data_IF_727810409686
#
_entry.id   IF_727810409686
#
_cell.length_a   1.000
_cell.length_b   1.000
_cell.length_c   1.000
_cell.angle_alpha   90.00
_cell.angle_beta   90.00
_cell.angle_gamma   90.00
#
_symmetry.space_group_name_H-M   'P 1'
#
loop_
_entity.id
_entity.type
_entity.pdbx_description
1 polymer ?
#
# COMPACT_ATOMS: atom_id res chain seq x y z
N UNK A 1 10.04 -39.51 -18.64
CA UNK A 1 9.46 -38.89 -17.26
C UNK A 1 9.87 -37.82 -17.01
N UNK A 2 8.91 -36.58 -17.44
CA UNK A 2 9.21 -35.11 -17.17
C UNK A 2 9.14 -35.40 -15.83
N UNK A 3 9.76 -34.78 -14.95
CA UNK A 3 9.49 -34.33 -13.62
C UNK A 3 8.71 -32.73 -13.91
N UNK A 4 7.72 -32.98 -12.72
CA UNK A 4 6.78 -31.87 -12.66
C UNK A 4 7.33 -31.10 -12.21
N UNK A 5 7.31 -29.41 -12.30
CA UNK A 5 8.26 -28.75 -11.52
C UNK A 5 7.36 -27.98 -10.67
N UNK A 6 6.13 -28.09 -10.37
CA UNK A 6 4.80 -27.52 -9.70
C UNK A 6 4.64 -28.10 -8.20
N UNK A 7 5.59 -28.88 -7.75
CA UNK A 7 5.77 -29.68 -6.22
C UNK A 7 6.65 -28.65 -5.26
N UNK A 8 7.36 -27.58 -5.15
CA UNK A 8 7.77 -26.99 -4.45
C UNK A 8 7.73 -25.40 -4.32
N UNK A 9 6.48 -25.28 -4.60
CA UNK A 9 6.01 -24.10 -3.94
C UNK A 9 5.58 -24.23 -2.42
N UNK A 10 5.87 -24.81 -1.60
CA UNK A 10 5.80 -24.54 -0.06
C UNK A 10 5.88 -23.16 0.14
N UNK A 11 4.87 -22.45 0.45
CA UNK A 11 4.46 -21.07 0.72
C UNK A 11 5.05 -20.89 2.29
N UNK A 12 5.83 -19.78 2.45
CA UNK A 12 6.50 -18.91 3.50
C UNK A 12 5.54 -19.15 4.24
N UNK A 13 4.38 -19.12 3.94
CA UNK A 13 3.12 -19.30 5.20
C UNK A 13 2.72 -20.52 6.21
N UNK A 14 3.32 -21.64 5.24
CA UNK A 14 3.17 -22.83 5.91
C UNK A 14 4.15 -23.63 7.00
N UNK A 15 5.41 -22.26 6.19
CA UNK A 15 6.24 -22.56 7.67
C UNK A 15 6.39 -21.30 8.89
N UNK A 16 5.74 -20.38 8.77
CA UNK A 16 5.32 -19.48 9.33
C UNK A 16 4.51 -19.79 10.52
N UNK A 17 3.34 -20.29 10.25
CA UNK A 17 2.34 -20.65 11.10
C UNK A 17 2.40 -21.81 11.98
N UNK A 18 3.51 -22.41 11.40
CA UNK A 18 4.34 -23.35 13.06
C UNK A 18 5.12 -22.80 13.48
N UNK A 19 5.59 -21.87 13.72
CA UNK A 19 6.28 -20.69 14.71
C UNK A 19 5.28 -20.67 16.03
N UNK A 20 6.25 -20.92 16.98
CA UNK A 20 5.62 -20.03 18.31
C UNK A 20 5.55 -19.01 18.52
N UNK A 21 5.22 -18.05 19.12
CA UNK A 21 5.03 -16.81 19.59
C UNK A 21 6.43 -16.39 19.74
N UNK A 22 7.58 -17.10 20.40
CA UNK A 22 8.62 -16.77 20.58
C UNK A 22 9.93 -16.74 19.33
N UNK A 23 9.14 -17.67 18.74
CA UNK A 23 9.69 -18.03 17.63
C UNK A 23 9.81 -17.18 16.49
N UNK A 24 8.40 -16.65 16.35
CA UNK A 24 8.62 -15.44 15.06
C UNK A 24 8.67 -14.48 15.46
N UNK A 25 9.41 -14.05 16.66
CA UNK A 25 9.99 -13.12 17.57
C UNK A 25 11.24 -13.13 17.26
N UNK A 26 12.38 -13.77 17.52
CA UNK A 26 13.48 -14.61 17.54
C UNK A 26 13.49 -14.56 15.75
N UNK A 27 12.64 -15.08 14.94
CA UNK A 27 13.15 -15.09 13.82
C UNK A 27 12.74 -13.74 12.71
N UNK A 28 12.10 -12.61 13.63
CA UNK A 28 12.05 -11.44 13.23
C UNK A 28 13.16 -10.50 13.56
N UNK A 29 13.38 -11.21 15.09
CA UNK A 29 15.01 -10.07 15.46
C UNK A 29 16.37 -11.08 14.54
N UNK A 30 15.95 -12.06 14.10
CA UNK A 30 17.63 -12.35 13.71
C UNK A 30 18.13 -11.70 12.26
N UNK A 31 16.21 -11.43 11.64
CA UNK A 31 16.41 -11.00 10.08
C UNK A 31 16.79 -9.49 10.24
N UNK A 32 16.76 -8.92 11.71
CA UNK A 32 17.70 -7.82 11.61
C UNK A 32 19.09 -7.51 11.95
N UNK A 33 19.38 -8.61 12.54
CA UNK A 33 20.99 -8.70 12.66
C UNK A 33 21.75 -9.11 11.64
N UNK A 34 20.87 -9.13 10.76
CA UNK A 34 22.01 -9.88 9.67
C UNK A 34 21.96 -8.24 8.18
N UNK A 35 21.00 -7.43 8.41
CA UNK A 35 20.97 -5.95 7.92
C UNK A 35 21.75 -5.25 9.02
N UNK A 36 22.02 -5.44 10.29
CA UNK A 36 22.87 -5.01 11.39
C UNK A 36 24.02 -4.88 11.13
N UNK A 37 24.86 -5.47 10.80
CA UNK A 37 26.56 -5.91 10.57
C UNK A 37 26.82 -4.81 9.74
N UNK A 38 26.47 -4.36 8.44
CA UNK A 38 27.00 -3.51 7.90
C UNK A 38 27.14 -1.90 7.71
N UNK A 39 26.98 -1.56 9.05
CA UNK A 39 26.89 -0.20 9.55
C UNK A 39 27.56 -0.18 11.11
N UNK A 40 28.90 -0.22 11.22
CA UNK A 40 30.25 0.36 11.47
C UNK A 40 30.83 1.06 10.87
N UNK A 41 30.55 2.43 10.87
CA UNK A 41 31.94 3.43 10.05
C UNK A 41 31.30 4.82 9.46
N UNK A 42 31.02 5.76 10.00
CA UNK A 42 31.15 7.23 9.62
C UNK A 42 29.82 7.91 9.80
N UNK A 43 29.54 8.58 10.26
CA UNK A 43 29.09 10.12 10.46
C UNK A 43 28.76 10.20 9.38
N UNK A 44 27.51 10.35 8.48
CA UNK A 44 27.39 11.06 7.11
C UNK A 44 25.94 11.96 7.02
N UNK A 45 26.03 13.03 7.68
CA UNK A 45 24.86 13.87 6.97
C UNK A 45 24.39 13.56 5.75
N UNK A 46 23.52 12.35 5.52
CA UNK A 46 23.23 12.26 4.07
C UNK A 46 21.50 12.73 3.67
N UNK A 47 21.42 14.20 2.95
CA UNK A 47 20.21 14.61 2.57
C UNK A 47 20.03 13.44 1.42
N UNK A 48 19.41 12.72 1.75
CA UNK A 48 19.06 11.40 0.76
C UNK A 48 18.04 12.03 -0.27
N UNK A 49 18.60 12.67 -1.31
CA UNK A 49 17.97 13.23 -2.99
C UNK A 49 17.58 11.51 -3.49
N UNK A 50 16.40 10.91 -2.91
CA UNK A 50 15.94 9.59 -3.76
C UNK A 50 15.85 10.33 -4.87
N UNK A 51 16.32 9.45 -5.93
CA UNK A 51 15.58 9.75 -7.46
C UNK A 51 14.48 9.14 -7.79
N UNK A 52 13.51 9.99 -7.98
CA UNK A 52 12.23 9.78 -8.30
C UNK A 52 12.24 8.82 -9.43
N UNK A 53 11.68 7.54 -9.57
CA UNK A 53 11.17 6.96 -10.34
C UNK A 53 10.17 7.40 -10.91
N UNK A 54 10.36 7.73 -12.54
CA UNK A 54 9.79 8.53 -13.74
C UNK A 54 8.85 7.14 -14.29
N UNK A 55 7.71 7.61 -14.22
CA UNK A 55 6.12 6.38 -15.01
C UNK A 55 5.50 7.43 -15.77
N UNK A 56 5.74 7.20 -17.05
CA UNK A 56 4.52 7.97 -17.76
C UNK A 56 3.30 7.89 -17.67
N UNK A 57 3.37 6.24 -17.14
CA UNK A 57 1.63 6.29 -16.66
C UNK A 57 1.50 5.48 -15.66
N UNK A 58 0.12 5.54 -14.71
CA UNK A 58 -0.03 4.09 -13.52
C UNK A 58 -1.19 3.31 -14.15
N UNK A 59 -1.68 2.83 -13.88
CA UNK A 59 -3.19 1.82 -14.60
C UNK A 59 -3.40 1.41 -12.90
N UNK A 60 -4.88 1.45 -13.04
CA UNK A 60 -5.99 1.09 -11.80
C UNK A 60 -6.67 -0.09 -12.78
N UNK A 61 -7.20 -1.11 -11.93
CA UNK A 61 -8.29 -2.04 -12.26
C UNK A 61 -9.33 -2.03 -11.20
N UNK A 62 -10.23 -2.45 -12.00
CA UNK A 62 -11.65 -2.28 -11.05
C UNK A 62 -12.91 -3.23 -11.71
N UNK A 63 -13.81 -3.78 -10.88
CA UNK A 63 -14.74 -4.54 -11.29
C UNK A 63 -16.39 -3.68 -12.30
N UNK A 64 -16.27 -2.55 -11.74
CA UNK A 64 -16.95 -1.07 -12.23
C UNK A 64 -16.30 0.15 -11.77
N UNK A 65 -16.28 0.68 -12.46
CA UNK A 65 -15.33 2.14 -12.38
C UNK A 65 -16.60 3.13 -11.88
N UNK A 66 -17.88 2.76 -12.59
CA UNK A 66 -18.66 3.84 -12.16
C UNK A 66 -19.25 3.37 -10.26
N UNK A 67 -18.93 2.25 -10.01
CA UNK A 67 -19.48 1.77 -8.25
C UNK A 67 -18.74 2.99 -7.57
N UNK A 68 -19.64 4.07 -6.82
CA UNK A 68 -19.07 4.33 -6.12
C UNK A 68 -19.01 3.44 -4.81
N UNK A 69 -18.95 2.63 -4.46
CA UNK A 69 -18.72 1.65 -3.40
C UNK A 69 -18.24 -0.19 -3.95
N UNK A 70 -18.13 -1.18 -3.18
CA UNK A 70 -17.70 -2.44 -2.97
C UNK A 70 -18.17 -3.22 -2.00
N UNK A 71 -18.69 -4.19 -1.69
CA UNK A 71 -19.04 -4.58 -0.85
C UNK A 71 -17.82 -5.37 -0.12
N UNK A 72 -17.70 -5.14 1.40
CA UNK A 72 -16.63 -5.38 2.13
C UNK A 72 -16.33 -7.23 1.93
N UNK A 73 -15.67 -7.13 2.45
CA UNK A 73 -15.06 -9.06 2.49
C UNK A 73 -16.19 -10.04 3.15
N UNK A 74 -17.38 -9.59 3.92
CA UNK A 74 -18.15 -10.34 4.73
C UNK A 74 -19.32 -10.06 3.59
N UNK A 75 -19.60 -9.10 2.45
CA UNK A 75 -20.64 -9.01 1.82
C UNK A 75 -21.43 -8.13 2.72
N UNK A 76 -21.75 -7.75 3.76
CA UNK A 76 -22.51 -7.34 4.83
C UNK A 76 -22.93 -5.72 4.45
N UNK A 77 -21.76 -5.06 4.41
CA UNK A 77 -21.63 -3.45 4.16
C UNK A 77 -20.88 -3.18 3.23
N UNK A 78 -20.99 -1.74 1.91
CA UNK A 78 -20.77 -1.44 1.17
C UNK A 78 -19.75 -0.31 1.96
N UNK A 79 -18.51 -0.20 0.70
CA UNK A 79 -16.96 0.02 1.41
C UNK A 79 -16.89 1.55 0.01
N UNK A 80 -17.11 2.47 0.76
CA UNK A 80 -16.80 3.62 -0.53
C UNK A 80 -15.42 3.62 -1.24
N UNK A 81 -15.18 3.58 -2.63
CA UNK A 81 -13.74 3.42 -3.40
C UNK A 81 -14.19 4.47 -4.34
N UNK A 82 -12.75 4.84 -5.05
CA UNK A 82 -12.55 5.25 -6.25
C UNK A 82 -13.21 4.75 -7.32
N UNK A 83 -13.78 6.31 -7.86
CA UNK A 83 -14.98 5.69 -9.37
C UNK A 83 -14.76 7.20 -10.06
N UNK A 84 -15.59 6.77 -11.78
CA UNK A 84 -15.27 7.58 -12.12
C UNK A 84 -16.91 8.29 -12.08
N UNK A 85 -16.95 9.81 -12.48
CA UNK A 85 -18.31 10.38 -12.16
C UNK A 85 -18.75 10.51 -13.42
N UNK A 86 -19.90 11.03 -14.05
CA UNK A 86 -20.67 11.65 -15.19
C UNK A 86 -19.72 12.54 -15.98
N UNK A 87 -18.87 12.79 -15.63
CA UNK A 87 -17.78 13.98 -16.71
C UNK A 87 -16.68 12.61 -17.47
N UNK A 88 -16.63 11.38 -16.06
CA UNK A 88 -15.23 10.70 -16.74
C UNK A 88 -14.36 11.39 -15.26
N UNK A 89 -14.15 12.09 -14.73
CA UNK A 89 -13.32 12.32 -14.32
C UNK A 89 -12.97 11.06 -12.75
N UNK A 90 -11.73 10.31 -12.20
CA UNK A 90 -11.70 9.54 -11.14
C UNK A 90 -11.73 10.26 -9.93
N UNK A 91 -12.73 10.28 -9.07
CA UNK A 91 -12.91 10.66 -7.86
C UNK A 91 -12.65 9.46 -6.89
N UNK A 92 -11.78 10.10 -5.63
CA UNK A 92 -11.68 9.29 -4.75
C UNK A 92 -12.84 9.26 -3.76
N UNK A 93 -12.42 8.08 -2.74
CA UNK A 93 -13.70 7.72 -1.90
C UNK A 93 -14.07 9.08 -1.14
N UNK A 94 -13.55 10.21 -0.53
CA UNK A 94 -13.62 11.48 -0.46
C UNK A 94 -12.50 12.30 -0.59
N UNK A 95 -12.51 13.49 -1.39
CA UNK A 95 -11.87 13.92 -2.09
C UNK A 95 -11.45 15.17 -1.02
N UNK A 96 -12.36 15.15 -0.25
CA UNK A 96 -11.59 16.23 0.95
C UNK A 96 -11.73 15.92 2.44
N UNK A 97 -11.38 14.52 2.49
CA UNK A 97 -11.03 13.51 3.23
C UNK A 97 -9.54 13.33 4.01
N UNK A 98 -9.56 13.24 5.43
CA UNK A 98 -8.24 13.46 5.85
C UNK A 98 -7.32 11.96 6.67
N UNK A 99 -7.73 11.10 6.16
CA UNK A 99 -7.37 9.85 6.03
C UNK A 99 -5.71 9.99 5.96
N UNK A 100 -4.69 9.07 6.62
CA UNK A 100 -3.19 8.86 5.87
C UNK A 100 -3.42 8.03 4.93
N UNK A 101 -1.63 7.84 4.63
CA UNK A 101 -1.23 6.79 3.66
C UNK A 101 -1.24 6.02 4.26
N UNK A 102 -0.93 5.66 5.41
CA UNK A 102 -0.99 4.49 5.90
C UNK A 102 -2.53 3.92 6.54
N UNK A 103 -3.52 4.32 6.55
CA UNK A 103 -4.83 4.15 7.34
C UNK A 103 -5.01 4.07 5.61
N UNK A 104 -5.07 4.28 4.91
CA UNK A 104 -5.84 4.11 3.05
C UNK A 104 -4.63 2.79 3.10
N UNK A 105 -3.86 2.58 2.47
CA UNK A 105 -2.84 1.08 2.54
C UNK A 105 -3.46 0.28 3.80
N UNK A 106 -3.89 0.45 4.95
CA UNK A 106 -4.12 -0.82 5.48
C UNK A 106 -5.70 -0.73 5.30
N UNK A 107 -6.54 0.07 4.66
CA UNK A 107 -7.55 -0.35 4.65
C UNK A 107 -8.37 0.29 5.67
N UNK A 108 -7.83 1.16 6.75
CA UNK A 108 -8.79 2.15 7.65
C UNK A 108 -9.29 3.42 7.14
N UNK A 109 -10.52 3.42 7.78
CA UNK A 109 -11.09 4.80 7.61
C UNK A 109 -11.24 5.10 5.99
N UNK A 110 -11.89 4.10 5.55
CA UNK A 110 -11.99 4.29 3.68
C UNK A 110 -12.72 5.18 3.63
N UNK A 111 -13.95 5.66 4.12
CA UNK A 111 -14.98 6.58 3.94
C UNK A 111 -14.53 7.91 3.63
N UNK A 112 -12.99 8.32 4.61
CA UNK A 112 -12.37 9.69 4.65
C UNK A 112 -10.74 9.49 4.29
N UNK A 113 -10.67 8.25 2.96
CA UNK A 113 -9.57 8.15 1.92
C UNK A 113 -9.71 9.25 1.21
N UNK A 114 -9.01 10.57 0.44
CA UNK A 114 -8.41 11.37 -0.28
C UNK A 114 -7.94 10.43 -1.38
N UNK A 115 -7.15 9.13 -1.66
CA UNK A 115 -6.03 8.71 -2.62
C UNK A 115 -6.89 7.25 -3.45
N UNK A 116 -6.55 7.29 -4.54
CA UNK A 116 -6.61 6.76 -5.60
C UNK A 116 -5.60 5.80 -5.64
N UNK A 117 -5.04 4.89 -5.14
CA UNK A 117 -4.70 3.25 -5.48
C UNK A 117 -4.89 3.55 -7.01
N UNK A 118 -3.46 3.32 -7.16
CA UNK A 118 -2.86 2.73 -8.88
C UNK A 118 -1.28 1.84 -8.86
N UNK A 119 -0.87 1.23 -9.66
CA UNK A 119 0.25 0.43 -9.90
C UNK A 119 0.70 0.86 -11.09
N UNK A 120 2.27 0.88 -11.23
CA UNK A 120 3.00 1.08 -12.39
C UNK A 120 3.21 0.11 -13.14
N UNK A 121 2.60 -0.93 -13.03
CA UNK A 121 3.03 -2.17 -13.77
C UNK A 121 1.81 -2.55 -14.08
N UNK A 122 1.51 -3.01 -15.44
CA UNK A 122 0.41 -2.91 -16.31
C UNK A 122 -0.38 -4.45 -16.16
N UNK A 123 0.89 -5.56 -15.82
CA UNK A 123 0.58 -7.07 -15.18
C UNK A 123 0.03 -7.47 -14.11
N UNK A 124 0.10 -6.19 -13.13
CA UNK A 124 -0.44 -6.74 -12.25
C UNK A 124 -2.13 -6.30 -11.93
N UNK A 125 -2.79 -5.43 -12.71
CA UNK A 125 -4.22 -4.93 -12.83
C UNK A 125 -5.30 -5.79 -12.98
N UNK A 126 -4.75 -7.17 -13.73
CA UNK A 126 -5.90 -8.03 -14.24
C UNK A 126 -6.27 -9.26 -12.60
N UNK A 127 -5.49 -8.67 -11.24
CA UNK A 127 -5.50 -9.64 -10.27
C UNK A 127 -7.08 -8.45 -9.59
N UNK A 128 -6.69 -7.64 -9.80
CA UNK A 128 -7.96 -6.55 -9.31
C UNK A 128 -9.33 -5.98 -9.74
N UNK A 129 -9.40 -6.34 -10.69
CA UNK A 129 -10.71 -6.63 -11.55
C UNK A 129 -10.74 -6.82 -12.78
N UNK A 130 -11.85 -6.87 -13.71
CA UNK A 130 -12.18 -6.71 -14.85
C UNK A 130 -12.06 -5.90 -16.14
N UNK A 131 -11.73 -4.45 -15.22
CA UNK A 131 -11.81 -3.93 -16.07
C UNK A 131 -10.44 -2.91 -15.74
N UNK A 132 -9.94 -2.03 -16.75
CA UNK A 132 -8.74 -1.26 -16.46
C UNK A 132 -9.22 0.29 -16.74
N UNK A 133 -8.49 1.02 -16.22
CA UNK A 133 -7.87 2.63 -16.67
C UNK A 133 -6.67 2.81 -16.62
N UNK A 134 -6.34 3.51 -17.14
CA UNK A 134 -5.13 4.29 -17.76
C UNK A 134 -4.87 5.36 -17.13
N UNK A 135 -3.57 6.33 -16.63
CA UNK A 135 -3.45 7.49 -16.22
C UNK A 135 -2.42 8.12 -16.94
N UNK A 136 -2.47 9.11 -17.79
CA UNK A 136 -1.13 9.13 -18.28
C UNK A 136 -0.58 10.47 -16.85
N UNK A 137 0.32 9.84 -16.26
CA UNK A 137 1.13 10.61 -15.13
C UNK A 137 1.87 12.03 -15.73
N UNK A 138 2.70 12.05 -16.59
CA UNK A 138 3.64 13.37 -17.43
C UNK A 138 2.42 14.31 -17.57
N UNK A 139 1.75 14.18 -17.97
CA UNK A 139 0.71 15.20 -18.06
C UNK A 139 0.11 15.74 -17.05
N UNK A 140 -0.54 15.00 -15.75
CA UNK A 140 -1.37 15.36 -14.87
C UNK A 140 0.23 15.84 -14.29
N UNK A 141 1.29 15.15 -14.29
CA UNK A 141 2.38 16.18 -13.10
C UNK A 141 1.98 17.35 -13.96
N UNK A 142 2.38 17.80 -14.78
CA UNK A 142 2.88 19.05 -15.74
C UNK A 142 1.82 19.81 -15.02
N UNK A 143 0.16 19.25 -15.61
CA UNK A 143 -1.42 20.10 -14.83
C UNK A 143 -1.29 20.69 -13.39
N UNK A 144 -0.74 19.56 -12.52
CA UNK A 144 -0.68 19.90 -11.28
C UNK A 144 0.52 21.24 -11.04
N UNK A 145 1.84 21.19 -11.85
CA UNK A 145 2.74 21.90 -11.63
C UNK A 145 2.33 23.29 -11.58
N UNK A 146 1.47 23.32 -12.81
CA UNK A 146 0.63 24.87 -13.33
C UNK A 146 -0.16 25.22 -12.51
N UNK A 147 -0.69 24.05 -11.85
CA UNK A 147 -1.79 24.58 -10.62
C UNK A 147 -3.09 24.33 -11.26
N UNK A 148 -3.02 23.94 -12.17
CA UNK A 148 -4.35 23.44 -12.85
C UNK A 148 -5.18 22.12 -12.49
N UNK A 149 -4.56 21.79 -11.98
CA UNK A 149 -5.15 20.65 -10.68
C UNK A 149 -4.86 20.35 -9.53
N UNK A 150 -5.91 20.25 -8.66
CA UNK A 150 -5.50 20.50 -7.12
C UNK A 150 -5.21 18.68 -6.83
N UNK A 151 -4.09 17.89 -7.49
CA UNK A 151 -3.78 16.83 -6.75
C UNK A 151 -2.06 16.49 -6.61
N UNK A 152 -2.25 15.75 -5.57
CA UNK A 152 -0.39 15.17 -5.56
C UNK A 152 -0.41 13.46 -5.80
N UNK A 153 0.82 13.51 -6.92
CA UNK A 153 0.90 11.93 -6.97
C UNK A 153 2.48 11.44 -5.55
N UNK A 154 2.06 10.09 -5.13
CA UNK A 154 2.56 9.85 -3.78
C UNK A 154 3.09 8.92 -4.46
N UNK A 155 4.90 8.31 -4.86
CA UNK A 155 5.47 7.32 -5.37
C UNK A 155 5.63 6.34 -4.29
N UNK A 156 6.04 5.47 -4.53
CA UNK A 156 6.34 4.06 -3.80
C UNK A 156 7.26 4.28 -2.92
N UNK A 157 8.04 5.37 -2.50
CA UNK A 157 9.25 5.45 -1.47
C UNK A 157 8.88 6.04 -0.30
N UNK A 158 7.80 7.09 -0.99
CA UNK A 158 7.05 7.94 0.27
C UNK A 158 6.06 7.16 1.05
N UNK A 159 5.55 5.98 0.28
CA UNK A 159 4.25 5.55 0.93
C UNK A 159 5.29 4.15 1.94
N UNK A 160 5.66 4.08 1.24
CA UNK A 160 7.48 3.11 2.37
C UNK A 160 7.67 3.48 3.00
N UNK A 161 8.19 4.69 3.21
CA UNK A 161 8.80 5.63 4.28
C UNK A 161 7.64 5.71 5.29
N UNK A 162 6.56 6.23 4.95
CA UNK A 162 5.00 6.47 5.96
C UNK A 162 4.74 4.90 6.57
N UNK A 163 5.27 4.09 6.21
CA UNK A 163 4.87 3.12 6.44
C UNK A 163 5.80 2.61 7.45
N UNK A 164 7.29 2.61 7.24
CA UNK A 164 8.30 2.44 7.71
C UNK A 164 8.16 3.15 9.30
N UNK A 165 7.86 4.43 9.38
CA UNK A 165 7.87 4.98 10.67
C UNK A 165 6.24 4.67 11.41
N UNK A 166 4.94 4.70 10.60
CA UNK A 166 4.56 3.76 11.19
C UNK A 166 4.74 2.51 11.87
N UNK A 167 5.12 1.75 11.49
CA UNK A 167 5.80 0.20 12.15
C UNK A 167 7.13 0.66 13.09
N UNK A 168 7.60 1.39 13.24
CA UNK A 168 8.87 1.57 13.53
C UNK A 168 7.97 2.11 15.75
N UNK A 169 7.16 3.45 15.18
CA UNK A 169 6.20 3.76 16.43
C UNK A 169 5.56 2.53 17.02
N UNK A 170 4.82 1.50 16.27
CA UNK A 170 4.43 0.48 16.89
C UNK A 170 5.11 -0.79 17.53
N UNK A 171 6.37 -0.82 16.80
CA UNK A 171 7.70 -1.58 17.86
C UNK A 171 8.13 -1.11 18.92
N UNK A 172 7.99 0.56 19.02
CA UNK A 172 8.66 0.98 20.26
C UNK A 172 7.30 1.07 21.18
N UNK A 173 6.05 1.15 20.84
CA UNK A 173 4.75 0.69 21.16
C UNK A 173 4.84 -0.37 22.41
N UNK A 174 5.52 -1.32 21.28
CA UNK A 174 5.44 -2.52 22.19
C UNK A 174 6.52 -2.61 23.04
N UNK A 175 7.73 -2.40 22.90
CA UNK A 175 9.12 -2.60 24.12
C UNK A 175 8.19 -1.91 25.56
N UNK A 176 7.54 -0.85 25.42
CA UNK A 176 7.17 0.02 26.19
C UNK A 176 5.89 -0.90 26.94
N UNK A 177 5.03 -1.97 26.31
CA UNK A 177 4.35 -2.16 26.96
C UNK A 177 4.95 -3.44 27.30
N UNK A 178 6.13 -4.35 27.03
CA UNK A 178 6.16 -5.70 27.73
C UNK A 178 7.68 -5.31 28.49
N UNK A 179 7.76 -4.30 29.01
CA UNK A 179 8.45 -3.41 30.02
C UNK A 179 7.85 -3.22 31.58
N UNK A 180 6.03 -3.38 31.32
CA UNK A 180 5.33 -3.26 32.09
C UNK A 180 5.21 -4.51 33.22
N UNK A 181 5.12 -4.87 34.21
CA UNK A 181 4.88 -5.93 35.29
C UNK A 181 3.67 -6.20 34.52
N UNK A 182 2.43 -5.55 34.20
CA UNK A 182 0.81 -6.30 34.16
C UNK A 182 0.40 -5.19 33.02
N UNK A 183 1.13 -6.07 32.00
CA UNK A 183 0.70 -5.24 30.63
C UNK A 183 -0.88 -6.25 30.09
N UNK A 184 -1.23 -5.70 29.55
CA UNK A 184 -3.11 -6.32 29.04
C UNK A 184 -2.76 -7.06 27.55
N UNK A 185 -2.82 -8.42 28.05
CA UNK A 185 -2.31 -9.36 26.67
C UNK A 185 -3.37 -9.35 25.27
N UNK A 186 -4.55 -8.54 25.98
CA UNK A 186 -5.67 -7.63 24.28
C UNK A 186 -4.94 -6.92 23.79
N UNK A 187 -4.16 -5.60 24.44
CA UNK A 187 -3.53 -4.93 23.75
C UNK A 187 -1.94 -5.08 23.53
N UNK A 188 -1.65 -6.07 23.89
CA UNK A 188 -0.07 -7.22 23.13
C UNK A 188 -0.92 -7.36 21.80
N UNK A 189 -1.30 -8.13 21.70
CA UNK A 189 -1.91 -8.65 20.97
C UNK A 189 -2.31 -8.22 19.61
N UNK A 190 -3.36 -7.02 19.75
CA UNK A 190 -3.75 -5.82 18.88
C UNK A 190 -2.49 -5.09 18.31
N UNK A 191 -0.94 -4.77 18.94
CA UNK A 191 -0.12 -4.37 18.67
C UNK A 191 0.55 -5.27 17.57
N UNK A 192 0.68 -6.68 17.59
CA UNK A 192 1.33 -7.99 17.01
C UNK A 192 0.80 -7.48 16.09
N UNK A 193 -0.54 -7.61 16.00
CA UNK A 193 -1.93 -7.91 14.38
C UNK A 193 -1.28 -6.43 14.02
N UNK A 194 -1.00 -5.15 14.52
CA UNK A 194 -0.67 -3.63 13.92
C UNK A 194 0.60 -3.70 13.04
N UNK A 195 1.73 -5.15 13.83
CA UNK A 195 3.01 -4.81 13.30
C UNK A 195 3.06 -5.37 12.18
N UNK A 196 2.28 -7.07 12.18
CA UNK A 196 1.66 -7.93 11.01
C UNK A 196 1.71 -6.74 10.04
N UNK A 197 0.29 -6.20 10.29
CA UNK A 197 -0.48 -5.78 8.94
C UNK A 197 0.69 -4.63 8.17
N UNK A 198 1.74 -3.51 9.21
CA UNK A 198 2.27 -2.79 8.68
C UNK A 198 3.85 -3.50 7.78
N UNK A 199 4.22 -4.30 7.97
CA UNK A 199 5.18 -4.99 7.26
C UNK A 199 4.48 -6.11 6.02
N UNK A 200 3.35 -6.69 6.11
CA UNK A 200 2.65 -6.95 4.66
C UNK A 200 2.36 -5.94 3.96
N UNK A 201 2.06 -4.66 4.61
CA UNK A 201 1.69 -3.58 3.38
C UNK A 201 3.10 -3.17 3.02
N UNK A 202 4.14 -2.62 3.32
CA UNK A 202 5.34 -2.62 3.01
C UNK A 202 5.59 -3.73 1.64
N UNK A 203 5.68 -4.72 2.22
CA UNK A 203 5.74 -5.99 1.02
C UNK A 203 5.03 -5.85 -0.68
N UNK A 204 3.16 -5.72 0.12
CA UNK A 204 2.23 -5.20 -0.83
C UNK A 204 3.15 -4.26 -1.92
N UNK A 205 2.90 -3.51 -1.19
CA UNK A 205 3.14 -1.73 -1.84
C UNK A 205 4.60 -2.11 -2.63
N UNK A 206 6.20 -2.58 -2.04
CA UNK A 206 6.90 -3.01 -3.09
C UNK A 206 6.57 -3.96 -3.90
N UNK A 207 5.96 -4.89 -4.01
CA UNK A 207 5.30 -5.90 -4.89
C UNK A 207 4.78 -5.47 -6.07
N UNK A 208 3.34 -4.57 -5.69
CA UNK A 208 2.41 -4.02 -6.74
C UNK A 208 2.97 -2.61 -7.85
N UNK A 209 3.94 -2.45 -6.87
CA UNK A 209 4.54 -0.87 -7.23
C UNK A 209 3.86 0.28 -7.41
N UNK A 210 2.93 0.32 -6.12
CA UNK A 210 2.12 1.22 -5.60
C UNK A 210 2.40 2.61 -5.83
N UNK A 211 1.41 3.53 -6.16
CA UNK A 211 1.72 4.93 -6.35
C UNK A 211 -0.11 5.31 -6.18
N UNK A 212 0.11 6.42 -5.13
CA UNK A 212 -1.31 6.80 -5.30
C UNK A 212 -0.98 8.21 -5.24
N UNK A 213 -2.47 8.85 -5.95
CA UNK A 213 -3.45 10.19 -6.14
C UNK A 213 -3.87 10.60 -5.53
N UNK A 214 -3.38 11.71 -4.43
CA UNK A 214 -4.69 12.40 -3.45
C UNK A 214 -5.49 13.40 -3.96
N UNK A 215 -6.47 13.57 -4.11
CA UNK A 215 -7.57 14.65 -4.70
C UNK A 215 -8.19 13.94 -6.60
N UNK A 216 -8.72 15.01 -7.38
CA UNK A 216 -9.44 14.39 -8.20
C UNK A 216 -8.32 14.26 -9.43
N UNK A 217 -8.94 13.05 -9.86
CA UNK A 217 -7.87 12.80 -11.80
C UNK A 217 -8.97 13.50 -12.83
N UNK A 218 -8.89 14.29 -13.69
CA UNK A 218 -9.61 14.80 -14.71
C UNK A 218 -9.57 13.91 -15.72
N UNK A 219 -11.09 13.50 -16.53
CA UNK A 219 -11.12 12.52 -17.48
C UNK A 219 -10.24 13.19 -18.74
N UNK A 220 -9.19 14.15 -18.82
CA UNK A 220 -8.17 14.33 -20.01
C UNK A 220 -6.68 13.41 -19.96
N UNK A 221 -6.94 12.90 -18.58
CA UNK A 221 -5.58 12.57 -18.02
C UNK A 221 -5.58 10.79 -17.86
N UNK A 222 -6.98 10.72 -18.75
CA UNK A 222 -7.29 8.87 -18.12
C UNK A 222 -7.60 8.53 -19.72
N UNK A 223 -7.74 6.83 -19.43
CA UNK A 223 -8.23 6.16 -20.84
C UNK A 223 -8.65 5.18 -20.60
N UNK A 224 -9.70 4.11 -20.83
CA UNK A 224 -10.51 3.23 -20.30
C UNK A 224 -11.81 4.17 -20.12
N UNK A 225 -12.56 3.03 -19.34
CA UNK A 225 -12.26 1.73 -18.45
C UNK A 225 -12.45 1.06 -19.61
N UNK A 226 -11.66 -0.10 -19.71
CA UNK A 226 -11.16 -1.34 -21.36
C UNK A 226 -11.49 -2.85 -20.40
N UNK A 227 -12.15 -3.64 -21.05
CA UNK A 227 -12.56 -4.74 -20.37
C UNK A 227 -11.10 -5.16 -20.40
N UNK A 228 -10.84 -6.46 -19.54
CA UNK A 228 -9.82 -6.71 -19.35
C UNK A 228 -9.88 -8.68 -19.79
N UNK A 229 -9.53 -9.17 -20.83
CA UNK A 229 -9.97 -10.25 -21.52
C UNK A 229 -8.94 -11.29 -20.75
#
# INVERSE_FOLDING_TARGET
FLRNPLAETRTWWDQWSRLTPEQRLQAAASTLLSAAFHRLGGAIKRTVRFAKRHYNSVFRADNDFYSKTRPSQSGKTEIPKAHLDEMGNLIPANPNGRASITEHILNINKHDSPYISTTSEQGISKRYGKQRIQIDLDKLQEAISKGEVQAEIIGQDRIIQELKQSLEMKKQELNQLIQRENYSKRRYDKLIESIIKLENAIENTRRDKEILIKGIVPNRFISGPENLN
#
